data_IF_296909806832
#
_entry.id   IF_296909806832
#
_cell.length_a   1.000
_cell.length_b   1.000
_cell.length_c   1.000
_cell.angle_alpha   90.00
_cell.angle_beta   90.00
_cell.angle_gamma   90.00
#
_symmetry.space_group_name_H-M   'P 1'
#
loop_
_entity.id
_entity.type
_entity.pdbx_description
1 polymer ?
#
# COMPACT_ATOMS: atom_id res chain seq x y z
N UNK A 1 2.48 18.01 -5.78
CA UNK A 1 1.17 18.18 -6.58
C UNK A 1 0.89 16.60 -6.94
N UNK A 2 -0.10 16.69 -7.53
CA UNK A 2 -0.72 15.64 -8.58
C UNK A 2 -0.04 15.79 -9.51
N UNK A 3 0.42 16.74 -10.25
CA UNK A 3 1.27 16.45 -11.82
C UNK A 3 2.41 15.08 -11.56
N UNK A 4 3.49 16.03 -10.32
CA UNK A 4 4.30 15.21 -9.74
C UNK A 4 4.23 13.56 -10.12
N UNK A 5 2.80 13.07 -9.46
CA UNK A 5 2.46 11.45 -9.49
C UNK A 5 2.23 11.28 -10.64
N UNK A 6 1.33 12.22 -11.86
CA UNK A 6 1.22 11.93 -12.85
C UNK A 6 2.60 11.86 -14.09
N UNK A 7 3.33 12.57 -13.45
CA UNK A 7 4.40 12.32 -14.39
C UNK A 7 5.23 11.41 -14.16
N UNK A 8 5.12 10.58 -12.97
CA UNK A 8 6.32 9.30 -12.79
C UNK A 8 5.32 8.39 -13.06
N UNK A 9 4.27 8.30 -13.18
CA UNK A 9 3.10 7.03 -13.61
C UNK A 9 3.55 7.32 -15.07
N UNK A 10 3.80 8.22 -15.97
CA UNK A 10 3.88 8.76 -17.59
C UNK A 10 5.54 7.43 -17.75
N UNK A 11 6.37 8.40 -16.72
CA UNK A 11 7.71 7.82 -16.85
C UNK A 11 7.92 6.65 -16.36
N UNK A 12 7.14 5.46 -16.13
CA UNK A 12 7.09 4.34 -15.87
C UNK A 12 6.07 3.72 -16.83
N UNK A 13 5.06 4.29 -17.75
CA UNK A 13 4.36 3.82 -19.09
C UNK A 13 5.94 4.13 -20.30
N UNK A 14 6.19 5.14 -20.42
CA UNK A 14 7.63 5.13 -21.07
C UNK A 14 8.68 3.78 -21.08
N UNK A 15 8.99 3.62 -19.98
CA UNK A 15 9.60 2.00 -19.97
C UNK A 15 9.46 0.95 -19.91
N UNK A 16 7.72 0.81 -20.53
CA UNK A 16 7.54 -0.29 -21.14
C UNK A 16 8.30 -1.64 -22.00
N UNK A 17 9.40 -0.95 -22.30
CA UNK A 17 9.94 -1.90 -23.47
C UNK A 17 11.57 -2.49 -21.96
N UNK A 18 11.04 -2.06 -20.79
CA UNK A 18 12.42 -2.54 -19.92
C UNK A 18 11.44 -4.08 -19.46
N UNK A 19 9.97 -3.77 -19.37
CA UNK A 19 9.29 -4.63 -18.56
C UNK A 19 8.70 -6.44 -19.71
N UNK A 20 8.64 -7.34 -18.76
CA UNK A 20 8.37 -8.59 -19.56
C UNK A 20 6.97 -8.96 -19.31
N UNK A 21 6.13 -9.26 -20.72
CA UNK A 21 4.63 -9.65 -20.29
C UNK A 21 5.05 -11.14 -20.25
N UNK A 22 3.58 -11.82 -19.72
CA UNK A 22 3.38 -12.85 -19.56
C UNK A 22 3.38 -13.66 -20.24
N UNK A 23 2.79 -14.96 -20.76
CA UNK A 23 2.27 -15.65 -21.43
C UNK A 23 0.70 -15.52 -22.47
N UNK A 24 0.11 -14.70 -21.57
CA UNK A 24 -1.03 -14.07 -21.69
C UNK A 24 -1.23 -13.10 -22.15
N UNK A 25 -0.01 -12.16 -22.51
CA UNK A 25 0.63 -10.96 -23.17
C UNK A 25 -0.39 -9.67 -22.26
N UNK A 26 -0.94 -10.13 -20.91
CA UNK A 26 -1.27 -9.06 -20.23
C UNK A 26 -0.83 -9.11 -18.69
N UNK A 27 -0.54 -10.28 -18.03
CA UNK A 27 -0.07 -9.85 -17.08
C UNK A 27 1.70 -9.75 -17.16
N UNK A 28 1.60 -8.25 -16.37
CA UNK A 28 3.25 -8.02 -16.09
C UNK A 28 3.87 -8.70 -15.23
N UNK A 29 5.57 -8.43 -15.01
CA UNK A 29 6.17 -8.96 -14.51
C UNK A 29 6.57 -8.41 -13.31
N UNK A 30 6.17 -7.27 -12.67
CA UNK A 30 5.64 -5.72 -12.02
C UNK A 30 5.53 -4.50 -12.05
N UNK A 31 4.89 -3.91 -11.72
CA UNK A 31 5.25 -2.16 -11.76
C UNK A 31 4.64 -1.78 -10.13
N UNK A 32 5.23 -1.06 -9.81
CA UNK A 32 4.62 0.60 -8.71
C UNK A 32 5.28 1.24 -8.88
N UNK A 33 4.83 2.29 -7.60
CA UNK A 33 5.09 3.75 -7.34
C UNK A 33 5.39 3.77 -6.09
N UNK A 34 6.58 4.63 -5.17
CA UNK A 34 6.61 5.32 -4.18
C UNK A 34 6.25 6.46 -4.25
N UNK A 35 5.28 6.75 -3.09
CA UNK A 35 4.99 8.38 -3.22
C UNK A 35 5.27 8.62 -1.56
N UNK A 36 5.18 10.45 -1.21
CA UNK A 36 4.83 10.43 -0.19
C UNK A 36 3.49 10.52 0.39
N UNK A 37 3.15 10.41 1.77
CA UNK A 37 1.87 9.78 2.06
C UNK A 37 0.60 10.94 1.43
N UNK A 38 -0.44 10.57 1.11
CA UNK A 38 -1.31 11.98 0.32
C UNK A 38 -2.35 12.28 1.45
N UNK A 39 -1.81 12.88 2.51
CA UNK A 39 -2.94 13.37 3.97
C UNK A 39 -3.91 14.02 3.60
N UNK A 40 -3.88 14.81 2.57
CA UNK A 40 -5.12 15.41 2.05
C UNK A 40 -6.40 14.69 1.31
N UNK A 41 -5.37 13.85 0.57
CA UNK A 41 -6.24 12.71 -0.42
C UNK A 41 -6.77 12.02 1.31
N UNK A 42 -6.07 11.06 2.18
CA UNK A 42 -6.98 10.50 3.03
C UNK A 42 -7.89 11.03 3.86
N UNK A 43 -7.75 12.47 4.08
CA UNK A 43 -8.39 13.08 4.60
C UNK A 43 -10.11 12.94 4.26
N UNK A 44 -10.20 13.40 3.01
CA UNK A 44 -10.98 13.74 2.28
C UNK A 44 -11.77 12.15 1.99
N UNK A 45 -11.02 11.25 2.06
CA UNK A 45 -11.72 9.73 2.50
C UNK A 45 -12.54 9.80 3.40
N UNK A 46 -12.80 10.87 4.29
CA UNK A 46 -13.51 10.60 5.69
C UNK A 46 -12.62 9.81 6.85
N UNK A 47 -11.04 9.71 6.02
CA UNK A 47 -10.26 9.16 7.51
C UNK A 47 -9.38 9.83 8.76
N UNK A 48 -10.29 10.11 10.21
CA UNK A 48 -9.88 11.37 10.70
C UNK A 48 -8.67 10.94 11.17
N UNK A 49 -7.33 10.94 10.31
CA UNK A 49 -5.90 10.51 10.96
C UNK A 49 -5.36 12.04 11.50
N UNK A 50 -4.34 11.77 12.72
CA UNK A 50 -3.38 12.67 13.04
C UNK A 50 -3.01 13.99 11.96
N UNK A 51 -2.06 14.42 12.56
CA UNK A 51 -1.04 15.36 11.57
C UNK A 51 -0.09 14.61 10.81
N UNK A 52 0.23 14.82 10.09
CA UNK A 52 1.52 14.13 8.91
C UNK A 52 2.77 13.93 10.14
N UNK A 53 3.09 12.57 9.81
CA UNK A 53 4.39 12.05 10.77
C UNK A 53 3.79 11.56 11.89
N UNK A 54 2.61 11.65 12.54
CA UNK A 54 2.17 11.25 13.64
C UNK A 54 1.00 9.85 13.69
N UNK A 55 0.77 9.47 12.24
CA UNK A 55 0.07 8.07 12.09
C UNK A 55 1.27 7.58 10.59
N UNK A 56 1.15 5.88 10.54
CA UNK A 56 1.79 4.97 9.75
C UNK A 56 0.57 5.00 8.93
N UNK A 57 1.16 4.26 8.23
CA UNK A 57 0.18 3.73 6.94
C UNK A 57 0.65 2.77 6.15
N UNK A 58 -0.22 2.33 5.09
CA UNK A 58 0.55 1.25 4.11
C UNK A 58 -0.07 0.30 3.44
N UNK A 59 0.06 -0.03 2.32
CA UNK A 59 -0.71 -1.53 1.69
C UNK A 59 -0.39 -2.53 2.49
N UNK A 60 -1.51 -3.53 2.69
CA UNK A 60 -1.10 -4.92 2.97
C UNK A 60 -1.84 -5.79 1.98
N UNK A 61 -1.69 -6.79 1.74
CA UNK A 61 -2.23 -8.02 0.70
C UNK A 61 -2.15 -9.02 1.56
N UNK A 62 -3.82 -9.42 1.54
CA UNK A 62 -4.24 -10.44 2.27
C UNK A 62 -4.97 -11.55 1.47
N UNK A 63 -5.19 -12.88 2.05
CA UNK A 63 -5.91 -13.84 1.44
C UNK A 63 -7.06 -13.41 1.25
N UNK A 64 -7.98 -14.05 0.02
CA UNK A 64 -9.54 -13.66 -0.02
C UNK A 64 -9.98 -14.52 0.31
N UNK A 65 -9.93 -15.46 1.54
CA UNK A 65 -10.38 -15.99 2.57
C UNK A 65 -10.46 -15.21 3.77
N UNK A 66 -12.26 -14.98 4.45
CA UNK A 66 -12.24 -14.09 5.21
C UNK A 66 -11.57 -14.38 6.50
N UNK A 67 -11.90 -15.71 7.18
CA UNK A 67 -10.98 -16.16 7.99
C UNK A 67 -9.56 -16.19 8.18
N UNK A 68 -8.77 -16.44 7.15
CA UNK A 68 -7.57 -16.19 7.66
C UNK A 68 -7.44 -14.64 7.29
N UNK A 69 -8.08 -13.91 7.01
CA UNK A 69 -8.00 -12.42 7.15
C UNK A 69 -7.57 -11.73 8.78
N UNK A 70 -8.78 -12.70 9.39
CA UNK A 70 -9.16 -12.55 10.19
C UNK A 70 -7.88 -12.63 11.25
N UNK A 71 -8.39 -13.55 11.04
CA UNK A 71 -6.09 -14.28 11.78
C UNK A 71 -5.00 -13.44 11.89
N UNK A 72 -5.21 -13.17 10.53
CA UNK A 72 -3.97 -12.30 9.80
C UNK A 72 -3.94 -10.72 10.49
N UNK A 73 -5.18 -10.50 10.66
CA UNK A 73 -5.28 -8.96 11.42
C UNK A 73 -5.52 -9.16 12.98
N UNK A 74 -5.35 -9.98 13.35
CA UNK A 74 -5.25 -10.13 14.74
C UNK A 74 -3.81 -10.31 15.29
N UNK A 75 -3.10 -11.01 14.69
CA UNK A 75 -2.06 -11.01 14.75
C UNK A 75 -1.27 -9.20 14.79
N UNK A 76 -1.30 -8.74 13.40
CA UNK A 76 -0.84 -7.61 13.30
C UNK A 76 -1.77 -6.50 14.80
N UNK A 77 -2.96 -6.66 15.13
CA UNK A 77 -3.27 -5.88 16.02
C UNK A 77 -2.32 -5.90 17.40
N UNK A 78 -1.76 -7.75 17.65
CA UNK A 78 -1.49 -7.72 18.82
C UNK A 78 0.13 -7.38 18.71
N UNK A 79 0.89 -7.42 17.72
CA UNK A 79 1.91 -6.62 17.50
C UNK A 79 2.59 -5.36 17.55
N UNK A 80 0.97 -4.62 17.08
CA UNK A 80 0.60 -3.12 17.06
C UNK A 80 0.87 -2.48 18.46
N UNK A 81 -0.39 -3.27 18.96
CA UNK A 81 -0.88 -2.90 20.62
C UNK A 81 0.76 -3.10 21.50
N UNK A 82 1.50 -3.99 21.11
CA UNK A 82 2.67 -3.90 21.83
C UNK A 82 3.98 -2.97 21.76
N UNK A 83 3.98 -2.06 21.36
CA UNK A 83 4.63 -1.24 20.91
C UNK A 83 3.55 -0.10 22.02
N UNK A 84 2.21 -0.13 21.76
CA UNK A 84 1.70 1.00 22.85
C UNK A 84 0.62 1.72 21.51
N UNK A 85 0.87 1.65 20.78
CA UNK A 85 0.12 1.82 19.01
C UNK A 85 -1.10 1.32 18.70
N UNK A 86 -2.18 1.78 18.46
CA UNK A 86 -3.60 1.28 17.65
C UNK A 86 -3.72 0.96 15.91
N UNK A 87 -4.21 0.33 15.63
CA UNK A 87 -4.93 0.10 14.67
C UNK A 87 -5.73 0.53 14.65
N UNK A 88 -6.11 2.17 13.77
CA UNK A 88 -7.17 2.80 13.74
C UNK A 88 -7.97 2.58 12.86
N UNK A 89 -7.74 2.55 11.73
CA UNK A 89 -8.38 2.69 10.60
C UNK A 89 -7.87 1.15 8.95
N UNK A 90 -9.16 0.81 8.82
CA UNK A 90 -8.94 -0.09 7.99
C UNK A 90 -9.55 0.19 6.54
N UNK A 91 -8.71 0.57 5.18
CA UNK A 91 -9.76 0.61 3.83
C UNK A 91 -9.38 -0.36 3.24
N UNK A 92 -10.78 -0.31 2.52
CA UNK A 92 -10.44 -1.65 1.17
C UNK A 92 -10.06 -0.21 0.15
N UNK A 93 -9.11 -0.99 -0.61
CA UNK A 93 -8.32 0.25 -1.38
C UNK A 93 -8.90 -0.65 -2.92
N UNK A 94 -9.16 0.88 -3.40
CA UNK A 94 -10.42 0.50 -4.70
C UNK A 94 -9.40 -0.19 -5.68
N UNK A 95 -9.97 -1.12 -6.27
CA UNK A 95 -9.29 -1.92 -7.25
C UNK A 95 -9.58 -1.74 -8.92
N UNK A 96 -9.30 -2.11 -9.74
CA UNK A 96 -10.26 -2.05 -10.74
C UNK A 96 -9.51 -3.12 -11.67
N UNK A 97 -9.55 -4.75 -11.73
CA UNK A 97 -9.42 -5.95 -12.50
C UNK A 97 -9.08 -6.50 -13.29
N UNK A 98 -10.37 -5.92 -14.28
CA UNK A 98 -10.75 -5.75 -15.53
C UNK A 98 -9.41 -5.32 -16.58
N UNK A 99 -8.64 -5.08 -16.13
CA UNK A 99 -7.54 -4.22 -16.51
C UNK A 99 -6.41 -5.68 -16.87
N UNK A 100 -6.30 -6.64 -15.53
CA UNK A 100 -5.84 -7.79 -14.92
C UNK A 100 -5.58 -8.83 -16.50
N UNK A 101 -4.26 -9.28 -16.94
CA UNK A 101 -4.11 -11.29 -17.06
C UNK A 101 -5.00 -12.07 -16.36
N UNK A 102 -4.81 -13.13 -16.88
CA UNK A 102 -5.87 -13.88 -16.22
C UNK A 102 -4.70 -14.55 -15.18
N UNK A 103 -3.71 -14.35 -15.52
CA UNK A 103 -2.85 -15.17 -14.00
C UNK A 103 -2.41 -14.30 -13.11
N UNK A 104 -2.47 -13.11 -13.62
CA UNK A 104 -2.38 -11.54 -11.89
C UNK A 104 -4.13 -11.95 -11.62
N UNK A 105 -5.52 -12.06 -12.32
CA UNK A 105 -6.57 -11.89 -11.76
C UNK A 105 -6.37 -13.11 -10.78
N UNK A 106 -6.42 -14.17 -11.18
CA UNK A 106 -6.44 -15.57 -10.59
C UNK A 106 -5.86 -15.38 -8.84
N UNK A 107 -4.66 -14.81 -8.86
CA UNK A 107 -3.82 -14.49 -7.93
C UNK A 107 -3.98 -13.10 -7.16
N UNK A 108 -5.17 -12.20 -7.48
CA UNK A 108 -4.81 -11.09 -6.72
C UNK A 108 -5.42 -11.14 -5.51
N UNK A 109 -5.18 -10.90 -4.63
CA UNK A 109 -5.07 -10.21 -3.33
C UNK A 109 -6.34 -9.38 -2.57
N UNK A 110 -6.84 -9.90 -1.44
CA UNK A 110 -7.40 -8.63 -1.14
C UNK A 110 -6.84 -7.41 -0.59
N UNK A 111 -6.72 -6.15 -0.93
CA UNK A 111 -5.80 -5.03 -0.59
C UNK A 111 -6.49 -4.16 0.12
N UNK A 112 -5.91 -3.92 1.11
CA UNK A 112 -6.53 -2.73 2.68
C UNK A 112 -4.84 -1.87 3.10
N UNK A 113 -6.00 -0.73 3.15
CA UNK A 113 -4.31 -0.01 3.43
C UNK A 113 -5.37 0.28 5.08
N UNK A 114 -4.01 0.06 6.09
CA UNK A 114 -3.73 0.13 7.18
C UNK A 114 -3.61 1.58 7.69
N UNK A 115 -4.05 2.29 8.82
CA UNK A 115 -3.79 3.55 9.68
C UNK A 115 -3.36 2.99 11.37
N UNK A 116 -2.30 3.22 11.69
CA UNK A 116 -1.75 3.25 12.95
C UNK A 116 -1.67 4.20 13.48
N UNK A 117 -1.74 4.59 14.88
CA UNK A 117 -1.53 5.79 15.15
C UNK A 117 -1.74 5.81 16.76
N UNK A 118 -1.26 6.41 17.62
CA UNK A 118 -1.31 6.89 19.51
C UNK A 118 0.38 7.09 19.74
N UNK A 119 1.05 7.17 18.11
CA UNK A 119 2.45 7.78 18.73
C UNK A 119 2.16 8.82 19.87
N UNK A 120 3.04 9.34 20.83
CA UNK A 120 3.41 10.23 21.56
C UNK A 120 4.47 10.85 21.19
N UNK A 121 4.62 12.35 21.50
CA UNK A 121 5.45 13.77 20.84
C UNK A 121 6.89 13.16 20.98
N UNK A 122 7.32 12.59 22.14
CA UNK A 122 8.76 12.23 22.19
C UNK A 122 9.26 10.86 21.88
N UNK A 123 7.88 10.02 20.91
CA UNK A 123 8.39 8.81 20.66
C UNK A 123 8.35 9.20 18.71
N UNK A 124 7.80 10.53 18.35
CA UNK A 124 7.94 10.87 16.68
C UNK A 124 9.27 10.61 15.91
N UNK A 125 9.88 10.71 16.63
CA UNK A 125 11.67 10.81 16.05
C UNK A 125 11.72 9.42 15.87
N UNK A 126 11.25 8.66 16.57
CA UNK A 126 11.66 6.67 16.55
C UNK A 126 10.44 6.33 15.64
N UNK A 127 9.18 6.95 15.21
CA UNK A 127 8.59 6.22 14.98
C UNK A 127 8.12 5.31 13.89
N UNK A 128 9.18 5.83 13.02
CA UNK A 128 9.15 4.90 11.09
C UNK A 128 10.15 3.72 12.05
N UNK A 129 11.64 3.82 12.72
CA UNK A 129 11.87 2.61 13.08
C UNK A 129 10.79 2.16 13.76
N UNK A 130 9.82 2.02 14.83
CA UNK A 130 9.09 1.34 15.41
C UNK A 130 8.02 0.40 14.45
N UNK A 131 7.28 1.16 13.02
CA UNK A 131 6.37 1.14 12.13
C UNK A 131 7.64 -0.37 11.26
N UNK A 132 8.67 -0.11 11.29
CA UNK A 132 9.63 -1.47 10.63
C UNK A 132 10.01 -2.53 11.39
N UNK A 133 9.86 -2.50 12.99
CA UNK A 133 10.14 -3.33 14.11
C UNK A 133 8.44 -4.06 13.52
N UNK A 134 7.26 -3.29 13.68
CA UNK A 134 6.21 -3.92 14.18
C UNK A 134 5.94 -4.73 12.78
N UNK A 135 6.18 -4.42 11.56
CA UNK A 135 6.22 -5.10 10.16
C UNK A 135 6.93 -6.34 10.04
N UNK A 136 8.27 -6.23 10.86
CA UNK A 136 9.16 -7.61 10.85
C UNK A 136 8.75 -8.38 11.50
N UNK A 137 7.67 -8.23 12.67
CA UNK A 137 7.61 -9.08 13.26
C UNK A 137 6.06 -9.30 13.15
N UNK A 138 4.80 -8.89 12.11
CA UNK A 138 4.30 -9.66 11.81
C UNK A 138 4.64 -10.34 10.46
N UNK A 139 5.29 -9.89 9.86
CA UNK A 139 6.15 -10.66 8.43
C UNK A 139 6.56 -12.36 8.90
N UNK A 140 7.21 -12.23 10.21
CA UNK A 140 7.95 -13.52 11.03
C UNK A 140 6.73 -14.50 11.91
N UNK A 141 5.70 -13.96 11.68
CA UNK A 141 4.32 -14.76 12.66
C UNK A 141 3.75 -15.06 11.73
N UNK A 142 3.41 -14.33 10.60
CA UNK A 142 2.31 -15.22 9.70
C UNK A 142 3.02 -15.61 8.67
N UNK A 143 2.72 -16.40 8.08
CA UNK A 143 3.06 -17.85 7.22
C UNK A 143 2.34 -18.40 5.85
N UNK A 144 1.11 -17.02 5.99
CA UNK A 144 0.03 -17.37 4.85
C UNK A 144 1.03 -16.92 3.20
N UNK A 145 1.12 -17.76 2.82
CA UNK A 145 2.04 -17.22 0.87
C UNK A 145 1.52 -15.63 0.21
N UNK A 146 0.07 -15.71 0.36
CA UNK A 146 -1.13 -14.90 0.21
C UNK A 146 -0.90 -13.32 1.08
N UNK A 147 -0.18 -13.48 2.48
CA UNK A 147 0.41 -12.17 2.87
C UNK A 147 1.12 -11.43 3.04
N UNK A 148 1.13 -10.12 2.07
CA UNK A 148 2.43 -9.15 2.06
C UNK A 148 2.55 -8.18 2.18
N UNK A 149 3.02 -7.13 3.30
CA UNK A 149 3.65 -5.82 3.32
C UNK A 149 4.03 -5.21 2.44
N UNK A 150 3.28 -4.19 1.56
CA UNK A 150 3.72 -3.05 0.60
C UNK A 150 4.73 -2.23 1.18
N UNK A 151 4.18 -1.48 1.98
CA UNK A 151 4.60 -0.51 2.90
C UNK A 151 3.85 -0.20 3.93
N UNK A 152 4.96 -0.16 5.37
CA UNK A 152 4.92 0.81 6.45
C UNK A 152 5.40 1.62 6.56
N UNK A 153 4.90 2.76 6.70
CA UNK A 153 5.17 3.82 7.03
C UNK A 153 4.72 5.25 7.62
N UNK A 154 5.40 6.39 8.13
CA UNK A 154 4.92 7.60 8.56
C UNK A 154 4.81 8.37 7.56
N UNK A 155 5.94 8.39 6.45
CA UNK A 155 6.42 9.17 5.52
C UNK A 155 5.95 8.52 4.20
N UNK A 156 5.74 7.91 3.83
CA UNK A 156 5.87 7.18 2.52
C UNK A 156 4.73 6.06 2.14
N UNK A 157 4.45 6.01 1.19
CA UNK A 157 3.09 4.60 0.53
C UNK A 157 4.00 3.92 -0.82
N UNK A 158 3.33 2.47 -0.60
CA UNK A 158 3.64 2.27 -2.04
C UNK A 158 2.51 1.38 -2.71
N UNK A 159 2.05 1.89 -3.81
CA UNK A 159 1.32 1.04 -4.69
C UNK A 159 2.18 0.03 -5.84
N UNK A 160 2.00 -1.29 -5.85
CA UNK A 160 2.30 -2.09 -6.84
C UNK A 160 1.72 -3.41 -7.05
N UNK A 161 1.94 -4.45 -7.32
CA UNK A 161 1.70 -5.62 -7.92
C UNK A 161 1.88 -6.42 -9.44
N UNK A 162 1.78 -7.55 -9.26
CA UNK A 162 2.19 -7.86 -10.87
C UNK A 162 1.10 -7.43 -12.43
N UNK A 163 2.11 -6.51 -12.54
CA UNK A 163 1.03 -5.39 -13.51
C UNK A 163 2.12 -5.13 -14.30
N UNK A 164 1.78 -4.41 -15.11
CA UNK A 164 2.24 -4.03 -16.70
C UNK A 164 2.38 -2.43 -16.16
N UNK A 165 3.28 -1.95 -16.67
CA UNK A 165 3.55 0.01 -16.46
C UNK A 165 2.00 0.81 -16.44
N UNK A 166 1.27 0.17 -17.55
CA UNK A 166 0.38 0.63 -18.10
C UNK A 166 -0.83 0.60 -16.80
N UNK A 167 -1.10 -0.80 -16.40
CA UNK A 167 -2.24 -0.99 -15.43
C UNK A 167 -1.48 -0.58 -14.47
N UNK A 168 -1.04 -0.35 -13.62
CA UNK A 168 -0.85 0.39 -12.58
C UNK A 168 -1.21 1.43 -12.41
N UNK A 169 -1.66 2.46 -13.58
CA UNK A 169 -2.36 3.60 -13.22
C UNK A 169 -4.33 3.19 -13.28
N UNK A 170 -4.15 1.93 -14.43
CA UNK A 170 -5.90 1.85 -14.53
C UNK A 170 -6.11 0.81 -13.14
N UNK A 171 -5.01 -0.10 -12.80
CA UNK A 171 -5.93 -1.47 -11.76
C UNK A 171 -5.75 0.20 -10.57
N UNK A 172 -5.14 1.29 -9.92
CA UNK A 172 -5.27 1.72 -8.72
C UNK A 172 -5.95 3.26 -8.76
N UNK A 173 -7.45 3.37 -8.82
CA UNK A 173 -8.24 4.55 -8.99
C UNK A 173 -7.59 5.53 -8.07
N UNK A 174 -7.00 5.48 -7.12
CA UNK A 174 -6.38 6.16 -6.64
C UNK A 174 -5.50 7.17 -6.75
N UNK A 175 -4.38 6.41 -7.45
CA UNK A 175 -3.17 7.29 -8.59
C UNK A 175 -3.88 8.47 -9.05
N UNK A 176 -4.68 8.04 -9.56
CA UNK A 176 -5.68 8.94 -10.80
C UNK A 176 -6.80 10.21 -10.25
N UNK A 177 -6.47 10.52 -8.42
CA UNK A 177 -7.84 10.86 -8.36
C UNK A 177 -6.63 12.37 -7.69
N UNK A 178 -6.76 13.89 -8.33
CA UNK A 178 -6.17 15.04 -8.21
C UNK A 178 -5.99 15.58 -6.60
N UNK A 179 -6.66 14.82 -5.75
CA UNK A 179 -6.08 15.02 -4.04
C UNK A 179 -4.73 13.90 -3.99
N UNK A 180 -4.42 13.24 -4.96
CA UNK A 180 -3.80 12.36 -4.22
C UNK A 180 -2.48 13.03 -4.70
N UNK A 181 -1.79 13.17 -3.90
CA UNK A 181 -0.64 14.64 -3.84
C UNK A 181 0.49 14.00 -3.30
N UNK A 182 1.91 14.54 -3.90
CA UNK A 182 3.27 14.17 -3.08
C UNK A 182 4.09 15.43 -3.63
N UNK A 183 5.24 14.70 -3.13
CA UNK A 183 6.44 15.98 -3.33
C UNK A 183 7.85 15.44 -3.99
N UNK A 184 7.47 13.74 -4.22
CA UNK A 184 8.37 12.70 -3.95
C UNK A 184 7.79 11.71 -5.11
N UNK A 185 8.15 11.32 -5.79
CA UNK A 185 7.65 9.74 -6.82
C UNK A 185 9.28 8.79 -7.22
N UNK A 186 9.08 7.67 -6.87
CA UNK A 186 9.86 6.68 -7.17
C UNK A 186 9.00 5.54 -7.97
N UNK A 187 9.78 5.36 -8.96
CA UNK A 187 8.69 3.98 -10.21
C UNK A 187 9.86 3.30 -10.98
#
# INVERSE_FOLDING_TARGET
SHELVDNALKVLENMRHRGAEGADNKTGDGAGIMLQIPHEFILLQGIPVPEKGKYGTGLVFLPKDEKKQQDILSIMIEEIEREGLQLMHLRNVPTNPDCLGEAALSNEPAIKQVFITGVTDDKVPVFERTLYLIRKRIEKRVSDPDFYICSLSNSNIVYKGMLSSLQLRQYYPDLTNNYFTSGLALV
#
